data_IF_667699849373
#
_entry.id   IF_667699849373
#
_cell.length_a   1.000
_cell.length_b   1.000
_cell.length_c   1.000
_cell.angle_alpha   90.00
_cell.angle_beta   90.00
_cell.angle_gamma   90.00
#
_symmetry.space_group_name_H-M   'P 1'
#
loop_
_entity.id
_entity.type
_entity.pdbx_description
1 polymer ?
#
# COMPACT_ATOMS: atom_id res chain seq x y z
N UNK A 1 -8.25 -19.51 31.98
CA UNK A 1 -8.02 -18.71 30.80
C UNK A 1 -7.56 -19.17 29.45
N UNK A 2 -8.84 -19.78 29.07
CA UNK A 2 -9.07 -20.35 27.81
C UNK A 2 -8.77 -19.66 26.60
N UNK A 3 -7.58 -19.63 25.71
CA UNK A 3 -7.30 -19.88 24.46
C UNK A 3 -8.14 -20.15 24.11
N UNK A 4 -9.41 -19.17 23.29
CA UNK A 4 -9.85 -19.57 21.90
C UNK A 4 -9.01 -18.90 20.83
N UNK A 5 -8.67 -20.58 20.47
CA UNK A 5 -7.69 -20.61 19.02
C UNK A 5 -8.70 -20.11 18.34
N UNK A 6 -8.59 -18.84 17.17
CA UNK A 6 -9.10 -18.60 16.49
C UNK A 6 -8.43 -19.47 15.32
N UNK A 7 -8.83 -20.43 14.69
CA UNK A 7 -8.61 -21.34 14.02
C UNK A 7 -9.31 -20.56 13.02
N UNK A 8 -8.44 -20.50 11.92
CA UNK A 8 -8.12 -19.52 10.11
C UNK A 8 -8.35 -18.29 9.80
N UNK A 9 -7.57 -17.72 11.03
CA UNK A 9 -7.07 -15.96 11.09
C UNK A 9 -5.59 -16.00 10.53
N UNK A 10 -5.10 -14.90 9.75
CA UNK A 10 -3.60 -14.67 10.08
C UNK A 10 -3.12 -14.23 11.27
N UNK A 11 -1.62 -15.18 11.74
CA UNK A 11 -1.28 -14.90 12.75
C UNK A 11 -1.55 -13.25 13.24
N UNK A 12 -1.19 -13.15 14.78
CA UNK A 12 -1.31 -11.83 15.06
C UNK A 12 0.19 -11.31 15.63
N UNK A 13 0.68 -11.76 15.29
CA UNK A 13 2.33 -12.08 15.67
C UNK A 13 2.78 -11.19 14.02
N UNK A 14 2.31 -11.33 13.11
CA UNK A 14 2.38 -10.23 11.97
C UNK A 14 1.97 -9.29 12.25
N UNK A 15 1.07 -8.70 12.77
CA UNK A 15 0.97 -7.03 13.41
C UNK A 15 2.16 -6.82 13.99
N UNK A 16 2.48 -7.35 15.16
CA UNK A 16 3.59 -6.51 15.42
C UNK A 16 4.94 -6.97 14.58
N UNK A 17 5.16 -7.44 14.27
CA UNK A 17 6.10 -8.17 13.01
C UNK A 17 6.32 -6.29 12.15
N UNK A 18 5.31 -6.26 11.38
CA UNK A 18 4.80 -5.48 10.38
C UNK A 18 5.22 -3.94 11.33
N UNK A 19 4.39 -3.81 12.03
CA UNK A 19 4.46 -2.90 12.94
C UNK A 19 6.38 -2.18 13.42
N UNK A 20 6.88 -2.95 14.03
CA UNK A 20 8.47 -2.97 14.15
C UNK A 20 9.49 -2.91 12.60
N UNK A 21 8.75 -3.21 11.86
CA UNK A 21 9.68 -3.31 10.45
C UNK A 21 9.24 -1.82 9.97
N UNK A 22 8.08 -1.45 9.54
CA UNK A 22 7.59 -0.22 9.73
C UNK A 22 8.22 1.34 10.65
N UNK A 23 8.59 0.94 12.40
CA UNK A 23 9.36 1.79 12.90
C UNK A 23 10.48 1.76 12.40
N UNK A 24 11.42 0.65 12.23
CA UNK A 24 12.87 0.86 11.98
C UNK A 24 12.64 0.99 10.81
N UNK A 25 11.88 0.83 9.67
CA UNK A 25 12.77 1.20 8.30
C UNK A 25 13.09 2.67 7.59
N UNK A 26 12.87 3.66 8.73
CA UNK A 26 13.56 5.26 9.00
C UNK A 26 15.25 5.06 8.72
N UNK A 27 15.63 3.48 9.47
CA UNK A 27 17.01 3.77 9.34
C UNK A 27 17.76 3.20 8.05
N UNK A 28 16.78 2.60 7.59
CA UNK A 28 17.19 1.85 6.12
C UNK A 28 16.65 3.13 4.83
N UNK A 29 15.64 3.64 4.80
CA UNK A 29 15.40 4.64 3.67
C UNK A 29 14.04 4.40 3.35
N UNK A 30 13.28 5.68 3.14
CA UNK A 30 11.87 5.66 3.40
C UNK A 30 11.06 4.59 2.51
N UNK A 31 11.97 4.02 2.04
CA UNK A 31 11.48 2.88 0.82
C UNK A 31 11.45 1.42 1.53
N UNK A 32 12.50 1.38 2.21
CA UNK A 32 12.07 -0.07 3.23
C UNK A 32 10.75 0.17 3.69
N UNK A 33 10.39 1.00 3.98
CA UNK A 33 8.56 0.81 4.90
C UNK A 33 7.60 0.27 3.77
N UNK A 34 8.17 -0.47 2.85
CA UNK A 34 7.10 -1.50 2.10
C UNK A 34 7.43 -3.11 2.33
N UNK A 35 8.15 -3.31 3.63
CA UNK A 35 8.62 -4.45 3.86
C UNK A 35 7.02 -4.42 4.80
N UNK A 36 7.45 -3.33 6.22
CA UNK A 36 6.44 -3.36 6.96
C UNK A 36 5.65 -3.52 6.44
N UNK A 37 5.03 -2.25 6.07
CA UNK A 37 3.59 -1.84 5.47
C UNK A 37 3.16 -3.09 5.16
N UNK A 38 3.34 -4.17 3.80
CA UNK A 38 2.90 -5.26 3.65
C UNK A 38 2.87 -6.47 4.52
N UNK A 39 3.43 -6.49 5.76
CA UNK A 39 3.32 -7.44 6.66
C UNK A 39 2.03 -7.05 7.47
N UNK A 40 1.81 -5.41 8.11
CA UNK A 40 0.62 -5.49 8.79
C UNK A 40 -0.11 -5.33 7.80
N UNK A 41 -0.20 -5.03 6.39
CA UNK A 41 -1.44 -5.00 5.47
C UNK A 41 -2.38 -6.48 5.36
N UNK A 42 -1.10 -7.40 5.37
CA UNK A 42 -1.24 -8.55 5.36
C UNK A 42 -2.04 -9.15 6.56
N UNK A 43 -1.56 -8.98 8.11
CA UNK A 43 -2.33 -8.82 8.80
C UNK A 43 -4.31 -8.48 8.85
N UNK A 44 -4.31 -7.32 8.30
CA UNK A 44 -5.83 -6.61 7.93
C UNK A 44 -6.36 -7.44 7.02
N UNK A 45 -5.61 -8.17 6.19
CA UNK A 45 -6.68 -9.01 5.12
C UNK A 45 -7.30 -10.33 5.93
N UNK A 46 -6.75 -11.02 6.79
CA UNK A 46 -7.17 -11.71 7.94
C UNK A 46 -8.07 -11.51 8.75
N UNK A 47 -8.03 -10.08 9.44
CA UNK A 47 -8.84 -9.25 9.93
C UNK A 47 -10.26 -9.36 9.32
N UNK A 48 -10.17 -8.02 8.61
CA UNK A 48 -10.87 -8.06 7.64
C UNK A 48 -12.06 -8.83 7.11
N UNK A 49 -11.21 -10.05 5.88
CA UNK A 49 -12.00 -10.95 5.67
C UNK A 49 -12.24 -12.31 5.91
N UNK A 50 -12.39 -12.29 7.09
CA UNK A 50 -12.70 -12.91 8.29
C UNK A 50 -13.31 -14.78 8.06
N UNK A 51 -14.06 -15.08 6.75
CA UNK A 51 -15.01 -15.67 5.65
C UNK A 51 -13.96 -16.42 4.75
N UNK A 52 -12.77 -16.32 4.37
CA UNK A 52 -12.07 -17.04 3.21
C UNK A 52 -11.16 -17.86 3.96
N UNK A 53 -11.44 -19.09 2.87
CA UNK A 53 -10.73 -20.22 3.35
C UNK A 53 -9.27 -20.49 3.98
N UNK A 54 -8.89 -21.36 4.40
CA UNK A 54 -7.98 -21.61 5.24
C UNK A 54 -6.47 -21.43 4.60
N UNK A 55 -6.38 -22.05 3.27
CA UNK A 55 -5.76 -22.08 2.35
C UNK A 55 -5.47 -20.25 2.08
N UNK A 56 -6.60 -19.85 2.09
CA UNK A 56 -6.18 -18.41 1.37
C UNK A 56 -5.26 -17.84 2.44
N UNK A 57 -5.35 -18.11 3.72
CA UNK A 57 -4.99 -17.24 5.02
C UNK A 57 -3.22 -17.84 4.78
N UNK A 58 -3.19 -19.02 4.44
CA UNK A 58 -1.49 -19.87 4.38
C UNK A 58 -1.56 -19.29 3.37
N UNK A 59 -1.76 -18.95 2.27
CA UNK A 59 -0.85 -18.10 1.15
C UNK A 59 -0.96 -16.71 1.76
N UNK A 60 -1.54 -16.31 2.11
CA UNK A 60 -1.10 -14.76 2.59
C UNK A 60 0.10 -15.23 3.59
N UNK A 61 0.17 -15.51 4.95
CA UNK A 61 1.05 -15.87 5.39
C UNK A 61 2.87 -16.66 4.75
N UNK A 62 2.68 -16.90 3.71
CA UNK A 62 3.64 -17.68 3.20
C UNK A 62 4.25 -16.72 2.82
N UNK A 63 3.35 -15.06 1.92
CA UNK A 63 3.85 -14.41 1.45
C UNK A 63 4.54 -13.64 2.45
N UNK A 64 3.83 -13.64 3.78
CA UNK A 64 4.62 -12.46 4.94
C UNK A 64 5.88 -13.14 5.17
N UNK A 65 6.13 -14.67 5.60
CA UNK A 65 7.20 -15.14 5.94
C UNK A 65 8.29 -15.08 4.72
N UNK A 66 8.27 -14.71 3.88
CA UNK A 66 9.58 -14.23 2.65
C UNK A 66 9.48 -12.88 2.77
N UNK A 67 8.69 -12.19 2.78
CA UNK A 67 8.48 -10.57 3.24
C UNK A 67 9.87 -10.61 4.65
N UNK A 68 9.85 -11.28 5.27
CA UNK A 68 10.65 -10.89 7.01
C UNK A 68 11.73 -11.88 6.39
N UNK A 69 11.44 -12.99 5.92
CA UNK A 69 12.62 -13.26 5.41
C UNK A 69 13.88 -12.65 4.64
N UNK A 70 13.37 -11.46 3.74
CA UNK A 70 14.05 -10.25 3.41
C UNK A 70 13.97 -11.29 1.50
N UNK A 71 13.40 -12.00 1.65
CA UNK A 71 13.45 -12.33 -0.53
C UNK A 71 12.70 -10.92 -1.32
N UNK A 72 12.71 -10.09 -0.48
CA UNK A 72 12.65 -8.77 -1.57
C UNK A 72 13.12 -7.56 -0.67
N UNK A 73 14.32 -7.62 -0.86
CA UNK A 73 15.34 -6.67 -0.53
C UNK A 73 15.74 -5.54 -0.93
N UNK A 74 15.06 -5.61 -2.50
CA UNK A 74 15.56 -4.56 -3.56
C UNK A 74 14.61 -3.02 -3.15
N UNK A 75 14.17 -3.07 -1.90
CA UNK A 75 14.30 -2.01 -1.24
C UNK A 75 14.77 -1.16 -0.65
N UNK A 76 16.25 -1.74 -0.13
CA UNK A 76 16.99 -0.76 -0.03
C UNK A 76 17.95 -1.24 -0.03
N UNK A 77 19.45 -0.78 0.33
CA UNK A 77 20.59 -1.69 0.16
C UNK A 77 20.95 -1.69 1.60
N UNK A 78 20.98 -3.13 2.22
CA UNK A 78 21.23 -3.75 3.29
C UNK A 78 23.12 -3.10 3.67
N UNK A 79 23.90 -3.45 2.78
CA UNK A 79 24.95 -2.90 2.91
C UNK A 79 25.67 -1.71 3.08
N UNK A 80 24.88 -0.60 2.83
CA UNK A 80 24.97 0.66 2.66
C UNK A 80 23.95 1.52 3.84
N UNK A 81 22.85 0.61 4.37
CA UNK A 81 21.95 1.05 5.32
C UNK A 81 22.58 -0.11 6.87
N UNK A 82 23.53 -0.79 6.92
CA UNK A 82 23.90 -1.32 8.15
C UNK A 82 23.26 -2.16 8.90
N UNK A 83 21.76 -2.75 7.84
CA UNK A 83 20.93 -3.47 8.69
C UNK A 83 20.31 -3.98 7.45
N UNK A 84 20.25 -5.43 7.91
CA UNK A 84 19.34 -6.58 7.05
C UNK A 84 17.49 -6.46 7.27
N UNK A 85 17.23 -6.61 6.13
CA UNK A 85 15.90 -7.12 5.98
C UNK A 85 14.97 -7.60 7.23
N UNK A 86 15.76 -8.87 7.78
CA UNK A 86 15.08 -9.46 9.12
C UNK A 86 15.39 -8.70 10.39
N UNK A 87 16.46 -8.05 9.92
CA UNK A 87 16.68 -7.11 11.89
C UNK A 87 16.13 -5.43 11.33
N UNK A 88 15.01 -5.28 10.30
CA UNK A 88 14.41 -4.17 10.49
C UNK A 88 12.50 -4.45 11.29
N UNK A 89 12.56 -6.43 11.21
CA UNK A 89 11.42 -6.77 12.27
C UNK A 89 11.66 -7.02 13.16
N UNK A 90 12.85 -7.30 13.84
CA UNK A 90 13.64 -7.03 15.12
C UNK A 90 12.37 -6.40 16.20
N UNK A 91 11.90 -7.25 17.26
CA UNK A 91 11.02 -6.44 18.22
C UNK A 91 11.82 -5.64 18.87
N UNK A 92 10.74 -4.37 19.04
CA UNK A 92 11.74 -3.38 19.96
C UNK A 92 11.34 -3.33 21.34
N UNK A 93 12.16 -2.50 22.55
CA UNK A 93 12.29 -3.04 23.16
C UNK A 93 10.62 -2.36 24.24
N UNK A 94 10.02 -3.70 25.17
CA UNK A 94 9.24 -3.18 26.23
C UNK A 94 8.88 -2.41 26.60
N UNK A 95 7.67 -1.34 26.32
CA UNK A 95 7.55 -0.14 26.72
C UNK A 95 6.38 0.35 27.17
N UNK A 96 5.73 0.65 27.83
CA UNK A 96 4.42 1.23 28.40
C UNK A 96 3.68 1.83 27.36
N UNK A 97 2.30 1.09 26.90
CA UNK A 97 1.74 1.99 25.55
C UNK A 97 1.30 3.52 25.95
N UNK A 98 1.38 4.62 24.68
CA UNK A 98 1.35 6.03 24.73
C UNK A 98 0.27 5.79 23.09
N UNK A 99 -1.28 5.01 23.52
CA UNK A 99 -1.89 5.66 22.31
C UNK A 99 -2.38 6.74 21.93
N UNK A 100 -2.54 7.91 23.12
CA UNK A 100 -2.53 9.12 22.97
C UNK A 100 -1.65 10.25 22.33
N UNK A 101 -0.91 9.17 22.07
CA UNK A 101 0.55 9.97 21.23
C UNK A 101 0.61 9.50 19.49
N UNK A 102 -0.56 8.30 19.42
CA UNK A 102 -0.81 8.36 17.58
C UNK A 102 -0.68 9.26 16.83
N UNK A 103 -1.80 10.52 17.62
CA UNK A 103 -1.95 11.70 16.36
C UNK A 103 -0.42 12.51 15.99
N UNK A 104 0.80 12.12 16.41
CA UNK A 104 2.34 12.90 15.83
C UNK A 104 2.69 11.91 15.16
N UNK A 105 1.74 10.90 14.38
CA UNK A 105 2.44 10.33 13.16
C UNK A 105 1.50 11.04 12.15
N UNK A 106 0.16 11.52 12.36
CA UNK A 106 -0.72 12.17 11.81
C UNK A 106 -0.55 13.15 11.65
N UNK A 107 0.41 14.26 12.46
CA UNK A 107 0.94 15.67 12.54
C UNK A 107 2.17 15.14 11.61
N UNK A 108 3.00 14.70 11.43
CA UNK A 108 3.87 14.74 10.25
C UNK A 108 3.71 14.18 9.51
N UNK A 109 2.42 13.41 9.15
CA UNK A 109 2.30 13.04 8.04
C UNK A 109 1.53 14.51 6.97
N UNK A 110 1.19 15.25 7.91
CA UNK A 110 0.36 16.78 7.29
C UNK A 110 1.54 17.77 6.72
N UNK A 111 2.31 17.51 7.09
CA UNK A 111 3.36 18.29 6.32
C UNK A 111 3.77 18.33 4.91
N UNK A 112 3.36 16.93 4.74
CA UNK A 112 3.68 16.66 3.10
C UNK A 112 2.35 15.76 2.37
N UNK A 113 1.69 15.70 2.94
CA UNK A 113 0.05 15.08 2.67
C UNK A 113 -0.40 15.53 1.40
N UNK A 114 -0.30 17.15 1.00
CA UNK A 114 -1.18 17.52 0.35
C UNK A 114 -0.27 17.42 -1.69
N UNK A 115 1.10 16.39 -1.25
CA UNK A 115 1.62 16.95 -2.39
C UNK A 115 2.21 14.92 -2.62
N UNK A 116 1.95 14.18 -4.32
CA UNK A 116 2.09 13.30 -3.92
C UNK A 116 3.74 13.02 -3.67
N UNK A 117 4.63 12.41 -2.77
CA UNK A 117 5.53 12.06 -2.39
C UNK A 117 5.69 9.99 -2.79
N UNK A 118 6.63 10.27 -3.99
CA UNK A 118 6.83 8.67 -4.19
C UNK A 118 5.76 8.22 -4.38
N UNK A 119 4.63 8.03 -5.13
CA UNK A 119 3.80 7.38 -5.43
C UNK A 119 2.58 7.30 -4.24
N UNK A 120 2.79 8.00 -3.52
CA UNK A 120 1.70 8.46 -2.73
C UNK A 120 2.30 7.25 -1.61
N UNK A 121 3.81 6.81 -1.18
CA UNK A 121 3.88 6.14 -0.08
C UNK A 121 3.69 6.94 1.42
N UNK A 122 3.98 8.02 1.58
CA UNK A 122 4.14 8.85 2.52
C UNK A 122 2.86 8.31 3.61
N UNK A 123 1.72 8.57 2.41
CA UNK A 123 0.19 8.63 3.08
C UNK A 123 -0.01 6.59 3.55
N UNK A 124 0.67 5.65 2.40
CA UNK A 124 -0.06 4.34 2.45
C UNK A 124 0.79 4.30 3.48
N UNK A 125 1.87 4.04 4.05
CA UNK A 125 2.52 3.64 5.38
C UNK A 125 2.38 4.37 6.56
N UNK A 126 1.92 5.49 6.42
CA UNK A 126 1.50 6.82 7.67
C UNK A 126 -0.34 5.73 8.06
N UNK A 127 -1.20 5.72 7.02
CA UNK A 127 -2.26 4.97 7.59
C UNK A 127 -2.33 3.67 7.92
N UNK A 128 -1.51 2.67 7.15
CA UNK A 128 -1.74 1.34 7.70
C UNK A 128 -1.14 1.70 9.10
N UNK A 129 0.23 2.12 9.51
CA UNK A 129 0.40 2.16 11.01
C UNK A 129 -0.44 2.99 11.65
N UNK A 130 -0.99 4.30 11.35
CA UNK A 130 -2.08 4.57 12.25
C UNK A 130 -3.42 3.37 12.48
N UNK A 131 -3.66 3.48 11.80
CA UNK A 131 -4.55 1.99 11.60
C UNK A 131 -4.48 0.82 12.86
N UNK A 132 -3.06 0.42 12.52
CA UNK A 132 -2.35 -1.11 13.56
C UNK A 132 -2.74 -0.48 14.95
N UNK A 133 -2.28 1.40 15.09
CA UNK A 133 -1.84 1.29 16.73
C UNK A 133 -3.55 1.98 17.15
N UNK A 134 -4.19 1.93 16.30
CA UNK A 134 -5.92 2.92 16.27
C UNK A 134 -6.12 1.47 17.27
N UNK A 135 -6.31 0.20 16.28
CA UNK A 135 -7.27 -0.68 16.83
C UNK A 135 -6.58 -1.70 17.26
N UNK A 136 -5.15 -1.38 17.76
CA UNK A 136 -4.41 -2.62 18.51
C UNK A 136 -3.69 -1.67 19.56
N UNK A 137 -3.55 -0.68 20.48
CA UNK A 137 -3.02 0.41 21.48
C UNK A 137 -2.22 -0.11 22.05
N UNK A 138 -2.34 -1.17 22.42
CA UNK A 138 -0.97 -1.87 23.07
C UNK A 138 0.61 -2.33 22.02
N UNK A 139 0.18 -2.04 21.25
CA UNK A 139 1.20 -1.43 20.36
C UNK A 139 1.93 -0.13 19.72
N UNK A 140 1.17 0.56 20.77
CA UNK A 140 1.35 2.17 20.37
C UNK A 140 2.75 2.96 21.05
N UNK A 141 3.74 1.76 21.55
CA UNK A 141 4.72 2.23 22.17
C UNK A 141 5.48 3.78 22.09
N UNK A 142 6.39 4.37 22.81
CA UNK A 142 6.84 5.48 22.59
C UNK A 142 7.95 5.11 21.08
N UNK A 143 8.59 4.38 21.24
CA UNK A 143 9.74 3.52 20.17
C UNK A 143 8.68 3.70 18.65
N UNK A 144 7.87 2.76 18.70
CA UNK A 144 7.14 2.34 17.34
C UNK A 144 6.27 3.76 17.06
N UNK A 145 5.90 4.79 17.90
CA UNK A 145 4.85 5.98 17.37
C UNK A 145 6.51 6.76 16.92
N UNK A 146 7.45 7.27 17.41
CA UNK A 146 8.75 7.62 16.98
C UNK A 146 9.63 7.50 15.86
N UNK A 147 9.47 5.98 15.68
CA UNK A 147 9.97 5.34 14.41
C UNK A 147 9.59 5.54 12.84
N UNK A 148 7.46 5.34 13.37
CA UNK A 148 6.66 5.79 12.12
C UNK A 148 6.67 7.38 11.96
N UNK A 149 6.75 8.01 13.11
CA UNK A 149 7.02 9.73 12.64
C UNK A 149 8.21 9.37 11.94
N UNK A 150 9.52 9.45 12.49
CA UNK A 150 10.58 9.73 11.31
C UNK A 150 10.47 8.88 10.02
N UNK A 151 10.07 7.89 10.17
CA UNK A 151 9.73 7.42 8.20
C UNK A 151 8.46 8.42 7.36
N UNK A 152 7.48 9.22 8.25
CA UNK A 152 6.93 9.72 7.34
C UNK A 152 7.15 10.82 7.13
N UNK A 153 8.08 11.40 8.07
CA UNK A 153 8.80 13.23 7.68
C UNK A 153 9.95 13.18 6.64
N UNK A 154 10.82 11.83 6.67
CA UNK A 154 11.38 11.60 5.70
C UNK A 154 10.70 11.42 4.07
N UNK A 155 9.61 11.86 3.79
CA UNK A 155 8.87 11.70 2.36
C UNK A 155 8.70 13.65 2.19
N UNK A 156 9.43 14.74 3.13
CA UNK A 156 9.47 15.66 3.15
C UNK A 156 9.46 16.16 1.83
N UNK A 157 11.09 15.89 1.26
CA UNK A 157 11.72 16.25 -0.05
C UNK A 157 11.27 15.17 -1.19
N UNK A 158 10.99 14.20 -0.95
CA UNK A 158 10.34 13.31 -2.21
C UNK A 158 9.87 13.87 -3.09
N UNK A 159 10.01 13.37 -4.52
CA UNK A 159 9.60 13.72 -5.26
C UNK A 159 8.46 12.36 -5.47
N UNK A 160 7.19 12.68 -6.81
CA UNK A 160 6.21 11.60 -6.95
C UNK A 160 6.53 10.53 -7.54
N UNK A 161 7.65 10.26 -7.90
CA UNK A 161 8.41 8.88 -8.52
C UNK A 161 8.66 9.42 -9.59
N UNK A 162 8.49 7.93 -10.77
CA UNK A 162 9.58 8.07 -12.06
C UNK A 162 8.53 7.21 -12.96
N UNK A 163 7.93 7.93 -14.06
CA UNK A 163 7.34 7.18 -15.44
C UNK A 163 8.01 6.66 -16.34
N UNK A 164 7.77 5.63 -16.77
CA UNK A 164 8.33 5.13 -18.27
C UNK A 164 7.53 5.36 -19.54
N UNK A 165 8.23 6.35 -20.59
CA UNK A 165 7.60 6.96 -21.20
C UNK A 165 7.95 6.39 -23.02
N UNK A 166 8.76 4.79 -22.81
CA UNK A 166 9.29 3.86 -24.07
C UNK A 166 10.49 4.06 -24.41
N UNK A 167 11.00 3.71 -25.19
CA UNK A 167 12.43 3.47 -25.50
C UNK A 167 12.98 4.58 -25.75
N UNK A 168 12.60 5.59 -26.63
CA UNK A 168 12.95 6.96 -26.97
C UNK A 168 13.17 7.95 -25.86
N UNK A 169 12.05 7.83 -25.34
CA UNK A 169 12.13 8.91 -24.10
C UNK A 169 12.60 8.78 -22.80
N UNK A 170 12.50 7.09 -22.55
CA UNK A 170 12.69 6.57 -20.84
C UNK A 170 12.63 6.98 -19.94
N UNK A 171 13.15 7.24 -18.80
CA UNK A 171 12.58 7.03 -17.33
C UNK A 171 12.73 8.49 -16.97
N UNK A 172 11.23 9.50 -16.89
CA UNK A 172 10.94 10.86 -16.43
C UNK A 172 10.57 10.98 -14.65
N UNK A 173 11.36 11.79 -13.93
CA UNK A 173 11.01 12.02 -13.00
C UNK A 173 9.81 12.82 -13.10
N UNK A 174 8.82 13.10 -11.60
CA UNK A 174 7.34 13.56 -11.98
C UNK A 174 7.54 14.94 -12.16
N UNK A 175 8.87 15.78 -11.30
CA UNK A 175 9.12 17.07 -11.83
C UNK A 175 9.78 17.52 -13.31
N UNK A 176 9.39 16.58 -14.18
CA UNK A 176 10.10 16.40 -15.36
C UNK A 176 8.88 16.01 -16.52
N UNK A 177 7.79 15.95 -15.98
CA UNK A 177 5.91 15.68 -16.44
C UNK A 177 5.64 16.63 -16.56
N UNK A 178 5.14 17.45 -17.31
CA UNK A 178 4.45 18.83 -17.48
C UNK A 178 2.95 17.80 -17.51
N UNK A 179 2.11 18.49 -16.34
CA UNK A 179 0.86 18.32 -15.82
C UNK A 179 0.01 19.10 -16.62
N UNK A 180 -0.92 18.61 -17.57
CA UNK A 180 -1.96 20.08 -17.79
C UNK A 180 -3.26 20.07 -17.42
N UNK A 181 -3.71 21.08 -17.31
CA UNK A 181 -5.20 21.40 -16.78
C UNK A 181 -6.20 20.22 -17.35
N UNK A 182 -6.89 19.62 -16.78
CA UNK A 182 -8.23 18.60 -17.96
C UNK A 182 -9.06 18.79 -17.20
N UNK A 183 -9.67 19.79 -17.34
CA UNK A 183 -11.36 20.14 -17.65
C UNK A 183 -11.88 19.04 -17.59
N UNK A 184 -11.83 17.61 -18.32
CA UNK A 184 -12.69 16.33 -17.82
C UNK A 184 -12.68 15.64 -16.61
N UNK A 185 -11.15 16.29 -15.51
CA UNK A 185 -10.74 15.29 -14.66
C UNK A 185 -10.57 16.63 -13.30
N UNK A 186 -12.16 17.29 -13.34
CA UNK A 186 -12.03 18.02 -12.12
C UNK A 186 -11.42 17.22 -10.45
N UNK A 187 -11.37 18.28 -9.73
CA UNK A 187 -11.16 17.92 -8.25
C UNK A 187 -12.00 16.70 -8.08
N UNK A 188 -11.76 16.43 -6.96
CA UNK A 188 -13.25 15.06 -6.22
C UNK A 188 -13.52 16.26 -5.85
N UNK A 189 -15.28 15.92 -5.28
CA UNK A 189 -16.25 16.13 -4.14
C UNK A 189 -16.32 15.31 -3.20
N UNK A 190 -15.65 14.73 -2.94
CA UNK A 190 -15.73 13.96 -1.79
C UNK A 190 -14.81 12.17 -1.55
N UNK A 191 -14.61 12.17 -0.43
CA UNK A 191 -13.70 10.57 -0.79
C UNK A 191 -14.25 9.14 -1.36
N UNK A 192 -15.55 9.48 -1.63
CA UNK A 192 -16.59 8.82 -2.17
C UNK A 192 -16.31 8.50 -3.60
N UNK A 193 -16.58 9.72 -4.08
CA UNK A 193 -16.07 10.37 -5.75
C UNK A 193 -14.60 9.75 -5.59
N UNK A 194 -13.37 10.40 -5.02
CA UNK A 194 -12.30 9.76 -4.94
C UNK A 194 -11.90 7.82 -5.63
N UNK A 195 -12.86 7.15 -4.43
CA UNK A 195 -13.23 6.49 -4.85
C UNK A 195 -13.41 5.09 -6.12
N UNK A 196 -14.86 6.11 -6.54
CA UNK A 196 -15.00 5.90 -7.97
C UNK A 196 -14.45 5.88 -9.05
N UNK A 197 -13.63 7.08 -8.84
CA UNK A 197 -12.62 7.67 -9.78
C UNK A 197 -11.50 6.47 -10.12
N UNK A 198 -10.76 6.45 -8.93
CA UNK A 198 -9.89 4.76 -8.62
C UNK A 198 -10.40 3.50 -9.36
N UNK A 199 -11.98 3.16 -8.83
CA UNK A 199 -12.16 1.99 -9.71
C UNK A 199 -12.34 1.92 -10.86
N UNK A 200 -12.82 3.58 -11.68
CA UNK A 200 -13.09 3.24 -12.98
C UNK A 200 -11.93 3.55 -13.74
N UNK A 201 -10.88 3.87 -13.21
CA UNK A 201 -9.42 4.09 -14.09
C UNK A 201 -8.47 2.39 -13.64
N UNK A 202 -9.03 1.66 -12.64
CA UNK A 202 -8.67 0.07 -12.40
C UNK A 202 -9.69 -0.44 -14.05
N UNK A 203 -10.70 -0.33 -13.80
CA UNK A 203 -11.19 -1.13 -14.60
C UNK A 203 -11.08 -0.61 -16.29
N UNK A 204 -11.05 0.79 -16.46
CA UNK A 204 -10.44 1.02 -18.31
C UNK A 204 -8.90 0.46 -18.43
N UNK A 205 -8.15 0.83 -17.41
CA UNK A 205 -6.60 0.73 -17.87
C UNK A 205 -5.70 -0.23 -17.41
N UNK A 206 -6.70 -1.52 -16.18
CA UNK A 206 -5.65 -2.72 -15.67
C UNK A 206 -4.82 -3.70 -17.11
N UNK A 207 -5.53 -3.47 -18.28
CA UNK A 207 -5.22 -4.49 -19.15
C UNK A 207 -4.18 -3.79 -19.92
N UNK A 208 -4.03 -2.53 -19.72
CA UNK A 208 -3.03 -1.70 -20.23
C UNK A 208 -0.71 -1.55 -20.27
N UNK A 209 -0.76 -2.07 -20.67
CA UNK A 209 0.76 -2.35 -20.13
C UNK A 209 1.55 -1.01 -19.70
N UNK A 210 1.23 -0.20 -19.28
CA UNK A 210 1.61 0.95 -18.55
C UNK A 210 2.83 0.59 -17.10
N UNK A 211 3.67 1.46 -16.92
CA UNK A 211 5.07 1.28 -16.16
C UNK A 211 5.61 2.86 -15.36
N UNK A 212 5.68 3.03 -14.26
CA UNK A 212 5.89 3.95 -13.29
C UNK A 212 5.04 4.54 -12.69
N UNK A 213 5.54 5.39 -11.56
CA UNK A 213 4.97 6.25 -10.83
C UNK A 213 3.93 5.05 -9.88
N UNK A 214 4.66 4.14 -9.45
CA UNK A 214 3.62 3.02 -8.51
C UNK A 214 2.48 2.40 -9.22
N UNK A 215 2.27 2.80 -10.34
CA UNK A 215 0.78 1.70 -11.05
C UNK A 215 -0.18 2.05 -10.43
N UNK A 216 -1.12 1.25 -10.82
CA UNK A 216 -2.57 0.69 -10.28
C UNK A 216 -1.87 0.62 -9.07
N UNK A 217 -1.29 -0.31 -8.59
CA UNK A 217 -1.14 -0.94 -7.08
C UNK A 217 -1.22 -0.01 -6.34
N UNK A 218 -0.35 1.28 -6.90
CA UNK A 218 0.00 2.75 -5.45
C UNK A 218 -1.20 3.37 -5.61
N UNK A 219 -1.90 3.44 -6.80
CA UNK A 219 -3.16 4.44 -6.97
C UNK A 219 -4.30 3.96 -5.94
N UNK A 220 -4.53 2.69 -6.19
CA UNK A 220 -5.42 1.85 -4.95
C UNK A 220 -4.99 2.01 -3.85
N UNK A 221 -3.89 1.87 -3.37
CA UNK A 221 -3.23 2.45 -1.91
C UNK A 221 -3.63 3.40 -1.65
N UNK A 222 -2.85 4.42 -2.48
CA UNK A 222 -3.07 5.69 -1.90
C UNK A 222 -4.67 6.23 -1.78
N UNK A 223 -5.32 5.50 -2.39
CA UNK A 223 -6.62 5.64 -2.42
C UNK A 223 -7.10 5.52 -0.99
N UNK A 224 -6.92 3.88 -0.30
CA UNK A 224 -7.48 3.17 0.47
C UNK A 224 -6.76 3.82 1.51
N UNK A 225 -5.79 4.31 1.56
CA UNK A 225 -4.83 5.39 2.53
C UNK A 225 -5.67 6.42 3.07
N UNK A 226 -6.20 7.23 2.39
CA UNK A 226 -7.05 7.99 2.40
C UNK A 226 -8.33 8.17 2.82
N UNK A 227 -8.86 6.77 2.81
CA UNK A 227 -10.65 6.53 3.27
C UNK A 227 -10.37 6.14 4.66
N UNK A 228 -9.38 5.46 4.83
CA UNK A 228 -8.97 4.91 6.05
C UNK A 228 -8.38 5.65 7.18
N UNK A 229 -8.02 7.01 7.10
CA UNK A 229 -7.73 8.35 7.38
C UNK A 229 -8.94 8.36 7.91
N UNK A 230 -9.74 8.56 6.63
CA UNK A 230 -11.26 9.55 7.70
C UNK A 230 -12.08 8.90 8.29
N UNK A 231 -11.99 7.38 7.77
CA UNK A 231 -12.85 6.33 8.65
C UNK A 231 -12.10 6.03 10.22
N UNK A 232 -11.10 6.86 10.70
CA UNK A 232 -10.48 6.86 11.81
C UNK A 232 -10.55 8.01 12.06
N UNK A 233 -11.05 8.74 11.56
CA UNK A 233 -11.39 10.26 12.35
C UNK A 233 -10.42 11.53 12.03
N UNK A 234 -9.25 10.93 11.45
CA UNK A 234 -8.49 11.87 10.67
C UNK A 234 -8.80 12.90 9.62
N UNK A 235 -10.21 13.17 9.40
CA UNK A 235 -10.93 13.92 8.09
C UNK A 235 -10.05 15.09 7.49
N UNK A 236 -9.51 16.14 8.44
CA UNK A 236 -8.55 16.93 7.67
C UNK A 236 -7.73 16.24 6.99
N UNK A 237 -6.73 15.64 7.67
CA UNK A 237 -5.83 15.50 6.89
C UNK A 237 -6.23 14.08 5.59
N UNK A 238 -6.96 13.34 5.78
CA UNK A 238 -7.82 12.50 4.19
C UNK A 238 -8.10 13.51 3.32
N UNK A 239 -8.71 14.70 3.59
CA UNK A 239 -8.43 16.09 2.83
C UNK A 239 -8.03 16.68 2.38
N UNK A 240 -6.94 16.81 3.04
CA UNK A 240 -5.95 17.42 2.51
C UNK A 240 -4.87 17.02 1.56
N UNK A 241 -4.96 15.42 1.54
CA UNK A 241 -4.69 14.70 0.62
C UNK A 241 -5.19 14.34 -0.59
N UNK A 242 -6.39 15.04 -0.84
CA UNK A 242 -7.45 14.62 -2.04
C UNK A 242 -6.19 15.12 -3.18
N UNK A 243 -5.91 16.45 -3.36
CA UNK A 243 -5.22 16.86 -4.32
C UNK A 243 -3.88 16.03 -4.95
N UNK A 244 -3.53 15.20 -3.62
CA UNK A 244 -1.53 14.50 -4.22
C UNK A 244 -2.55 13.00 -4.64
N UNK A 245 -3.56 12.73 -4.81
CA UNK A 245 -3.85 11.34 -4.82
C UNK A 245 -4.81 11.82 -6.24
N UNK A 246 -5.22 12.68 -6.74
CA UNK A 246 -5.87 13.10 -8.09
C UNK A 246 -4.60 13.36 -8.73
N UNK A 247 -3.52 14.03 -8.22
CA UNK A 247 -2.53 14.43 -8.83
C UNK A 247 -1.81 12.70 -10.04
N UNK A 248 -1.54 11.69 -8.83
CA UNK A 248 -0.91 10.77 -8.92
C UNK A 248 -1.93 10.23 -10.07
N UNK A 249 -3.13 10.10 -10.34
CA UNK A 249 -4.28 9.72 -11.39
C UNK A 249 -3.38 10.55 -12.84
N UNK A 250 -3.39 11.72 -12.83
CA UNK A 250 -2.43 12.55 -13.65
C UNK A 250 -1.42 11.95 -13.88
N UNK A 251 -0.43 11.45 -13.42
CA UNK A 251 1.03 11.32 -13.79
C UNK A 251 0.26 9.61 -14.45
N UNK A 252 -0.10 8.66 -13.70
CA UNK A 252 -0.41 7.46 -14.42
C UNK A 252 -1.44 7.70 -16.40
N UNK A 253 -1.99 8.65 -15.79
CA UNK A 253 -2.62 9.06 -17.58
C UNK A 253 -1.71 9.16 -18.32
N UNK A 254 -0.66 10.14 -18.18
CA UNK A 254 0.44 9.99 -18.85
C UNK A 254 1.39 9.34 -19.61
N UNK A 255 1.84 8.40 -19.20
CA UNK A 255 2.14 6.89 -19.50
C UNK A 255 1.51 6.43 -20.64
N UNK A 256 2.28 6.16 -21.64
CA UNK A 256 1.72 5.16 -22.90
C UNK A 256 1.70 3.99 -22.51
N UNK A 257 1.01 3.63 -23.72
CA UNK A 257 1.19 1.88 -23.59
C UNK A 257 2.17 1.58 -24.42
N UNK A 258 3.18 0.35 -23.47
CA UNK A 258 4.42 0.42 -23.80
C UNK A 258 4.16 -1.24 -23.92
N UNK A 259 3.28 -1.93 -24.19
CA UNK A 259 3.05 -3.46 -24.48
C UNK A 259 4.05 -3.71 -25.39
N UNK A 260 4.03 -3.01 -26.80
CA UNK A 260 5.33 -3.70 -27.87
C UNK A 260 6.16 -3.78 -27.67
N UNK A 261 7.04 -3.15 -26.42
CA UNK A 261 8.39 -2.92 -25.39
C UNK A 261 8.17 -3.92 -24.51
N UNK A 262 7.23 -4.32 -23.55
CA UNK A 262 7.91 -5.14 -22.38
C UNK A 262 6.72 -6.26 -22.19
N UNK A 263 6.01 -6.41 -23.66
CA UNK A 263 4.65 -7.14 -23.59
C UNK A 263 3.77 -6.87 -22.58
N UNK A 264 2.40 -7.63 -23.03
CA UNK A 264 0.99 -7.32 -22.29
C UNK A 264 0.85 -7.97 -21.05
N UNK A 265 -0.17 -7.35 -20.00
CA UNK A 265 -0.56 -7.55 -18.81
C UNK A 265 -1.07 -8.61 -19.08
N UNK A 266 -0.42 -9.60 -18.27
CA UNK A 266 -0.98 -11.31 -18.03
C UNK A 266 -2.38 -10.73 -16.60
N UNK A 267 -3.32 -11.49 -16.47
CA UNK A 267 -4.54 -11.27 -15.80
C UNK A 267 -4.29 -12.55 -15.36
N UNK A 268 -4.65 -12.66 -13.65
CA UNK A 268 -4.57 -14.12 -13.28
C UNK A 268 -5.48 -14.88 -13.11
N UNK A 269 -5.85 -16.08 -13.49
CA UNK A 269 -6.28 -17.03 -13.93
C UNK A 269 -7.76 -17.43 -12.83
N UNK A 270 -7.03 -17.24 -11.24
CA UNK A 270 -8.13 -16.85 -10.21
C UNK A 270 -8.15 -16.07 -9.57
N UNK A 271 -9.31 -15.79 -8.83
CA UNK A 271 -9.35 -14.53 -7.69
C UNK A 271 -8.51 -15.14 -6.54
N UNK A 272 -7.76 -14.08 -5.93
CA UNK A 272 -7.23 -14.08 -4.80
C UNK A 272 -7.65 -14.29 -3.60
N UNK A 273 -9.14 -14.76 -3.40
CA UNK A 273 -9.55 -15.05 -2.39
C UNK A 273 -10.34 -16.11 -2.52
N UNK A 274 -10.00 -17.15 -3.30
CA UNK A 274 -9.78 -18.49 -3.58
C UNK A 274 -8.72 -19.55 -3.62
N UNK A 275 -9.06 -20.47 -3.13
CA UNK A 275 -8.06 -21.19 -2.56
C UNK A 275 -6.98 -21.55 -4.02
N UNK A 276 -6.94 -22.06 -4.70
CA UNK A 276 -6.86 -22.23 -6.07
C UNK A 276 -5.62 -21.01 -6.33
N UNK A 277 -5.81 -19.87 -6.29
CA UNK A 277 -5.05 -18.98 -6.52
C UNK A 277 -3.40 -18.69 -6.10
N UNK A 278 -3.42 -19.42 -4.73
CA UNK A 278 -2.83 -19.61 -3.82
C UNK A 278 -1.82 -20.96 -4.10
N UNK A 279 -2.39 -21.97 -4.93
CA UNK A 279 -1.98 -23.01 -5.79
C UNK A 279 -0.95 -22.92 -6.62
N UNK A 280 0.33 -23.16 -6.08
CA UNK A 280 1.44 -22.70 -6.92
C UNK A 280 2.58 -21.72 -6.99
N UNK A 281 3.76 -21.22 -7.65
CA UNK A 281 4.68 -20.33 -7.57
C UNK A 281 4.14 -19.01 -8.26
N UNK A 282 3.81 -18.10 -7.19
CA UNK A 282 3.59 -17.00 -7.70
C UNK A 282 4.46 -16.14 -8.42
N UNK A 283 4.13 -15.07 -9.10
CA UNK A 283 5.49 -14.30 -9.79
C UNK A 283 6.12 -13.35 -8.83
N UNK A 284 7.00 -13.34 -8.66
CA UNK A 284 7.62 -11.98 -7.04
C UNK A 284 9.00 -11.03 -7.67
N UNK A 285 9.12 -11.28 -9.05
CA UNK A 285 9.80 -10.18 -9.52
C UNK A 285 9.23 -8.82 -9.27
N UNK A 286 10.32 -7.99 -9.61
CA UNK A 286 9.64 -6.35 -9.61
C UNK A 286 8.50 -5.51 -8.09
N UNK A 287 9.37 -6.48 -7.22
CA UNK A 287 8.81 -6.02 -5.96
C UNK A 287 6.73 -6.57 -5.85
N UNK A 288 6.74 -7.70 -6.58
CA UNK A 288 5.18 -8.16 -6.61
C UNK A 288 4.90 -8.57 -5.45
N UNK A 289 5.61 -8.84 -4.26
CA UNK A 289 5.24 -9.79 -2.87
C UNK A 289 4.77 -8.48 -2.22
N UNK A 290 5.25 -7.30 -1.98
CA UNK A 290 4.83 -6.62 -0.93
C UNK A 290 4.21 -5.71 -1.40
N UNK A 291 4.00 -5.82 -2.90
CA UNK A 291 3.04 -4.81 -3.74
C UNK A 291 1.26 -5.81 -3.74
N UNK A 292 1.57 -6.86 -4.08
CA UNK A 292 0.43 -7.65 -4.21
C UNK A 292 -0.47 -7.56 -2.78
N UNK A 293 0.45 -8.14 -1.64
CA UNK A 293 -0.06 -8.17 -0.63
C UNK A 293 -1.17 -6.40 -0.28
N UNK A 294 0.02 -5.37 -0.10
CA UNK A 294 -0.89 -4.22 0.37
C UNK A 294 -2.56 -4.16 -0.30
N UNK A 295 -1.73 -3.99 -2.08
CA UNK A 295 -2.85 -3.82 -2.82
C UNK A 295 -4.15 -4.45 -2.96
N UNK A 296 -3.80 -5.92 -2.66
CA UNK A 296 -5.32 -7.12 -2.02
C UNK A 296 -5.77 -6.38 -0.72
N UNK A 297 -4.99 -5.94 0.18
CA UNK A 297 -5.63 -5.00 1.48
C UNK A 297 -6.79 -3.66 1.29
N UNK A 298 -5.93 -2.44 0.46
CA UNK A 298 -5.90 -1.70 -0.59
C UNK A 298 -7.43 -1.80 -1.07
N UNK A 299 -7.32 -2.58 -1.89
CA UNK A 299 -8.50 -2.90 -3.12
C UNK A 299 -9.92 -3.14 -2.38
N UNK A 300 -9.77 -4.36 -1.60
CA UNK A 300 -10.76 -4.56 -0.71
C UNK A 300 -11.00 -3.75 0.41
N UNK A 301 -10.01 -2.58 1.12
CA UNK A 301 -10.82 -1.40 1.77
C UNK A 301 -11.77 -0.76 1.05
N UNK A 302 -11.65 -0.27 0.23
CA UNK A 302 -11.85 0.75 -0.92
C UNK A 302 -13.12 0.28 -1.60
N UNK A 303 -13.37 -0.92 -2.14
CA UNK A 303 -13.88 -1.53 -2.93
C UNK A 303 -15.50 -1.78 -1.94
N UNK A 304 -15.41 -1.75 -0.61
CA UNK A 304 -16.57 -1.37 0.28
C UNK A 304 -17.32 -0.04 0.22
N UNK A 305 -17.04 0.86 -0.44
CA UNK A 305 -17.67 1.72 -1.19
C UNK A 305 -18.21 1.62 -2.30
N UNK A 306 -18.33 0.89 -2.82
CA UNK A 306 -18.85 0.14 -4.15
C UNK A 306 -19.79 -0.03 -4.18
N UNK A 307 -21.08 0.54 -4.32
CA UNK A 307 -22.68 -0.14 -4.26
C UNK A 307 -23.04 -0.61 -5.45
N UNK A 308 -22.78 -0.40 -6.22
CA UNK A 308 -23.18 -0.43 -7.93
C UNK A 308 -22.60 -1.67 -8.00
N UNK A 309 -23.37 -2.86 -8.19
CA UNK A 309 -22.62 -4.42 -8.28
C UNK A 309 -22.36 -4.33 -10.05
N UNK A 310 -22.72 -4.31 -10.64
CA UNK A 310 -22.10 -4.40 -11.89
C UNK A 310 -20.90 -3.39 -11.98
N UNK A 311 -20.34 -2.39 -11.66
CA UNK A 311 -19.07 -1.92 -11.04
C UNK A 311 -18.73 -2.45 -10.70
N UNK A 312 -18.87 -3.07 -9.21
CA UNK A 312 -18.17 -3.70 -8.32
C UNK A 312 -17.72 -5.41 -9.37
N UNK A 313 -18.67 -5.70 -10.23
CA UNK A 313 -18.42 -7.06 -10.72
C UNK A 313 -16.98 -7.00 -11.76
N UNK A 314 -17.02 -5.37 -12.59
CA UNK A 314 -15.94 -4.93 -13.23
C UNK A 314 -14.47 -4.77 -12.25
N UNK A 315 -14.76 -4.21 -11.26
CA UNK A 315 -13.72 -3.76 -10.67
C UNK A 315 -12.63 -5.64 -10.27
N UNK A 316 -13.68 -6.31 -9.84
CA UNK A 316 -13.52 -7.27 -9.18
C UNK A 316 -12.33 -8.23 -10.33
N UNK A 317 -12.99 -8.17 -11.56
CA UNK A 317 -12.81 -8.58 -12.92
C UNK A 317 -11.59 -8.19 -13.45
N UNK A 318 -11.10 -6.85 -13.73
CA UNK A 318 -10.09 -6.04 -13.61
C UNK A 318 -8.81 -6.22 -12.53
N UNK A 319 -9.20 -6.28 -11.27
CA UNK A 319 -8.25 -6.36 -9.97
C UNK A 319 -7.34 -7.47 -10.41
N UNK A 320 -7.71 -8.81 -11.03
CA UNK A 320 -6.85 -9.76 -11.54
C UNK A 320 -5.59 -9.61 -12.50
N UNK A 321 -5.90 -8.39 -12.92
CA UNK A 321 -3.94 -7.89 -13.78
C UNK A 321 -3.57 -7.37 -12.61
N UNK A 322 -3.45 -7.09 -11.63
CA UNK A 322 -2.67 -6.76 -11.01
C UNK A 322 -2.25 -8.16 -9.78
N UNK A 323 -2.93 -9.15 -9.94
CA UNK A 323 -2.27 -10.36 -9.22
C UNK A 323 -2.03 -11.53 -10.01
N UNK A 324 -1.88 -10.99 -10.94
CA UNK A 324 -0.70 -12.52 -12.11
C UNK A 324 1.07 -12.54 -11.79
#
# INVERSE_FOLDING_TARGET
SRSVILIGMVSFDYLSAGLYGLAHAHRAGTMAGHLGAAVTAGYFLGEDLADLPEEVYRGVEGELDRIIAGEEAIWFNAKKAGVTPTELFAQLPDEDPTPDRIPEIVDALQQNVGACRQSGHNIIFASIAVRALHDHPEYATPQVIKGVTRLTLGFNNAHAGRGYYGKETGWKSGNEVQLSPDDSFPSYASIPHMVAVTIDELIVTASVKKQGFGGLWHIINHAAAIAELDRLGFADVAHAALPAHHQHIQYWRTLPDVESELGAVVKAADDPRESTYWEGMLKRDEARLTHRIKTLYGFFTILRHVTDDVRRVRALDAFRYLMA
#
